data_IF_309147203201
#
_entry.id   IF_309147203201
#
_cell.length_a   1.000
_cell.length_b   1.000
_cell.length_c   1.000
_cell.angle_alpha   90.00
_cell.angle_beta   90.00
_cell.angle_gamma   90.00
#
_symmetry.space_group_name_H-M   'P 1'
#
loop_
_entity.id
_entity.type
_entity.pdbx_description
1 polymer ?
#
# COMPACT_ATOMS: atom_id res chain seq x y z
N UNK A 1 32.96 30.86 -22.17
CA UNK A 1 33.10 29.26 -21.68
C UNK A 1 31.67 28.60 -20.96
N UNK A 2 30.64 28.20 -21.46
CA UNK A 2 29.60 27.74 -20.74
C UNK A 2 29.49 26.62 -20.62
N UNK A 3 29.51 25.68 -19.60
CA UNK A 3 29.44 24.20 -19.09
C UNK A 3 27.91 23.99 -19.51
N UNK A 4 28.04 22.75 -20.11
CA UNK A 4 26.75 22.06 -20.86
C UNK A 4 26.38 21.45 -19.54
N UNK A 5 24.93 21.66 -18.80
CA UNK A 5 25.02 20.84 -17.87
C UNK A 5 24.04 19.56 -18.46
N UNK A 6 24.83 18.05 -18.96
CA UNK A 6 23.82 17.15 -18.70
C UNK A 6 22.08 16.96 -18.39
N UNK A 7 21.52 16.99 -19.46
CA UNK A 7 19.77 16.59 -18.97
C UNK A 7 20.04 14.93 -19.00
N UNK A 8 20.13 14.49 -17.54
CA UNK A 8 19.70 13.27 -16.64
C UNK A 8 18.32 13.31 -16.93
N UNK A 9 18.14 12.05 -18.03
CA UNK A 9 16.69 12.15 -18.27
C UNK A 9 16.33 10.49 -17.44
N UNK A 10 15.38 10.68 -16.06
CA UNK A 10 15.06 9.84 -15.51
C UNK A 10 13.80 9.21 -16.16
N UNK A 11 13.73 8.24 -16.06
CA UNK A 11 12.76 7.42 -16.88
C UNK A 11 11.26 7.26 -15.85
N UNK A 12 10.90 8.63 -16.30
CA UNK A 12 9.00 8.51 -15.17
C UNK A 12 8.22 8.19 -16.45
N UNK A 13 8.22 6.86 -16.10
CA UNK A 13 7.11 5.51 -16.56
C UNK A 13 5.42 6.03 -16.09
N UNK A 14 4.88 7.39 -17.02
CA UNK A 14 3.70 7.87 -17.21
C UNK A 14 2.99 7.40 -15.92
N UNK A 15 2.73 8.06 -14.57
CA UNK A 15 1.50 7.63 -13.91
C UNK A 15 0.39 7.51 -14.91
N UNK A 16 -0.24 6.56 -15.05
CA UNK A 16 -1.51 5.79 -15.40
C UNK A 16 -2.59 7.19 -15.04
N UNK A 17 -2.52 7.99 -15.72
CA UNK A 17 -3.36 9.46 -14.92
C UNK A 17 -4.32 9.25 -15.41
N UNK A 18 -5.09 8.05 -16.70
CA UNK A 18 -5.94 7.68 -17.01
C UNK A 18 -7.06 7.27 -15.66
N UNK A 19 -6.71 6.55 -14.48
CA UNK A 19 -7.33 6.31 -13.45
C UNK A 19 -7.79 7.38 -12.45
N UNK A 20 -7.08 8.55 -13.16
CA UNK A 20 -7.61 9.97 -12.34
C UNK A 20 -8.35 10.54 -13.20
N UNK A 21 -8.19 10.38 -14.67
CA UNK A 21 -8.43 11.34 -15.55
C UNK A 21 -10.47 10.31 -15.75
N UNK A 22 -11.07 9.60 -15.27
CA UNK A 22 -12.62 8.91 -15.45
C UNK A 22 -13.12 9.45 -14.52
N UNK A 23 -14.18 9.85 -15.19
CA UNK A 23 -15.46 11.49 -15.57
C UNK A 23 -16.43 10.78 -13.79
N UNK A 24 -15.73 10.07 -12.99
CA UNK A 24 -16.48 9.69 -11.94
C UNK A 24 -15.72 9.46 -10.15
N UNK A 25 -14.51 10.41 -10.13
CA UNK A 25 -14.20 10.86 -9.38
C UNK A 25 -15.01 12.08 -8.85
N UNK A 26 -15.73 12.38 -7.73
CA UNK A 26 -16.08 13.49 -7.08
C UNK A 26 -15.27 13.32 -5.89
N UNK A 27 -14.35 13.81 -5.39
CA UNK A 27 -13.65 14.07 -4.81
C UNK A 27 -14.74 15.02 -3.64
N UNK A 28 -14.95 14.22 -2.28
CA UNK A 28 -15.81 15.47 -1.60
C UNK A 28 -14.96 16.62 -0.76
N UNK A 29 -14.49 17.25 -1.52
CA UNK A 29 -13.20 18.42 -2.09
C UNK A 29 -13.18 18.61 -2.98
N UNK A 30 -13.74 19.50 -3.75
CA UNK A 30 -13.61 19.88 -5.08
C UNK A 30 -11.99 20.79 -5.21
N UNK A 31 -10.95 20.71 -4.98
CA UNK A 31 -9.54 21.76 -4.78
C UNK A 31 -10.13 22.57 -6.26
N UNK A 32 -9.87 23.65 -5.70
CA UNK A 32 -10.24 24.93 -6.80
C UNK A 32 -8.66 24.80 -7.98
N UNK A 33 -9.41 24.05 -9.14
CA UNK A 33 -8.29 23.78 -9.97
C UNK A 33 -7.61 24.98 -10.73
N UNK A 34 -7.54 26.21 -10.45
CA UNK A 34 -6.85 27.39 -10.68
C UNK A 34 -5.84 28.16 -9.45
N UNK A 35 -5.51 27.39 -8.44
CA UNK A 35 -4.41 26.97 -7.40
C UNK A 35 -3.27 26.13 -7.95
N UNK A 36 -3.96 25.03 -8.60
CA UNK A 36 -3.02 24.10 -8.80
C UNK A 36 -2.15 24.54 -9.64
N UNK A 37 -1.28 25.38 -9.17
CA UNK A 37 0.31 25.65 -10.28
C UNK A 37 0.99 24.64 -10.16
N UNK A 38 0.95 23.61 -11.48
CA UNK A 38 1.53 22.32 -12.11
C UNK A 38 1.41 21.30 -11.21
N UNK A 39 1.14 20.42 -12.40
CA UNK A 39 0.95 18.49 -12.28
C UNK A 39 2.03 18.44 -11.08
N UNK A 40 2.75 18.55 -10.80
CA UNK A 40 3.96 17.99 -9.97
C UNK A 40 3.73 18.51 -8.62
N UNK A 41 2.72 18.78 -8.42
CA UNK A 41 1.77 18.63 -6.93
C UNK A 41 0.95 18.25 -6.54
N UNK A 42 0.22 16.79 -7.61
CA UNK A 42 -0.96 15.86 -7.35
C UNK A 42 -0.20 14.67 -6.67
N UNK A 43 0.63 14.63 -6.49
CA UNK A 43 1.60 13.13 -5.44
C UNK A 43 1.13 13.73 -4.54
N UNK A 44 1.76 14.62 -4.01
CA UNK A 44 2.12 15.25 -2.72
C UNK A 44 0.52 15.85 -2.28
N UNK A 45 0.05 16.33 -3.28
CA UNK A 45 -1.98 16.55 -2.69
C UNK A 45 -2.59 15.16 -2.08
N UNK A 46 -2.17 14.29 -2.95
CA UNK A 46 -2.45 12.68 -2.63
C UNK A 46 -2.18 12.09 -1.08
N UNK A 47 -0.92 12.42 -0.65
CA UNK A 47 -0.15 11.86 0.14
C UNK A 47 0.18 12.47 1.41
N UNK A 48 -0.47 14.21 1.02
CA UNK A 48 -1.30 14.40 2.34
C UNK A 48 -2.29 14.54 2.93
N UNK A 49 -3.08 13.18 2.76
CA UNK A 49 -4.41 12.61 3.15
C UNK A 49 -3.94 11.73 4.24
N UNK A 50 -3.07 10.76 4.06
CA UNK A 50 -2.08 10.43 5.19
C UNK A 50 -1.39 10.37 6.05
N UNK A 51 -1.67 10.09 7.14
CA UNK A 51 -0.49 9.76 8.04
C UNK A 51 1.02 10.09 8.12
N UNK A 52 1.67 10.70 8.61
CA UNK A 52 3.19 11.25 7.65
C UNK A 52 3.74 9.44 8.03
N UNK A 53 4.00 8.82 9.14
CA UNK A 53 4.23 7.80 9.30
C UNK A 53 4.44 6.21 8.30
N UNK A 54 3.66 6.67 7.14
CA UNK A 54 2.88 5.41 6.31
C UNK A 54 2.71 5.89 5.10
N UNK A 55 3.38 7.17 4.81
CA UNK A 55 3.60 8.09 3.52
C UNK A 55 4.53 7.22 2.66
N UNK A 56 5.94 6.93 3.21
CA UNK A 56 6.73 6.26 3.03
C UNK A 56 6.57 5.14 1.82
N UNK A 57 5.93 4.21 2.58
CA UNK A 57 5.39 2.68 2.30
C UNK A 57 4.53 2.99 1.33
N UNK A 58 3.19 3.96 1.19
CA UNK A 58 2.24 4.48 0.21
C UNK A 58 2.90 5.12 -1.28
N UNK A 59 3.73 6.09 -1.25
CA UNK A 59 4.36 6.32 -1.99
C UNK A 59 5.22 5.48 -3.04
N UNK A 60 6.14 4.52 -1.68
CA UNK A 60 7.29 3.93 -2.76
C UNK A 60 6.17 2.70 -3.04
N UNK A 61 5.32 1.77 -2.63
CA UNK A 61 4.00 1.32 -3.40
C UNK A 61 3.61 1.63 -4.60
N UNK A 62 3.02 2.93 -4.78
CA UNK A 62 2.75 3.33 -6.19
C UNK A 62 3.69 3.86 -7.30
N UNK A 63 4.95 3.66 -6.42
CA UNK A 63 6.20 4.01 -7.63
C UNK A 63 7.25 2.95 -7.45
N UNK A 64 6.76 1.51 -7.04
CA UNK A 64 7.75 0.45 -7.48
C UNK A 64 7.73 -0.54 -8.57
N UNK A 65 8.82 -0.70 -8.97
CA UNK A 65 9.26 -0.97 -10.40
C UNK A 65 10.01 -2.51 -10.08
N UNK A 66 11.04 -2.98 -9.00
CA UNK A 66 11.34 -3.27 -8.86
C UNK A 66 11.12 -4.54 -7.81
N UNK A 67 9.64 -4.57 -7.49
CA UNK A 67 8.84 -5.51 -6.82
C UNK A 67 9.55 -5.32 -5.22
N UNK A 68 9.78 -4.78 -4.59
CA UNK A 68 10.10 -4.24 -3.30
C UNK A 68 9.20 -4.30 -2.61
N UNK A 69 7.79 -4.52 -2.69
CA UNK A 69 7.16 -4.54 -2.22
C UNK A 69 6.18 -5.62 -2.34
N UNK A 70 5.58 -6.41 -1.42
CA UNK A 70 4.54 -7.37 -1.31
C UNK A 70 3.05 -7.09 -1.88
N UNK A 71 2.70 -8.33 -2.98
CA UNK A 71 1.74 -7.87 -4.21
C UNK A 71 0.33 -9.00 -3.62
N UNK A 72 1.09 -9.69 -2.97
CA UNK A 72 0.11 -11.49 -2.74
C UNK A 72 -0.17 -10.96 -1.33
N UNK A 73 0.59 -10.73 -0.39
CA UNK A 73 0.29 -11.18 1.27
C UNK A 73 0.48 -9.56 1.44
N UNK A 74 0.62 -8.22 1.07
CA UNK A 74 0.92 -6.74 1.10
C UNK A 74 -0.56 -6.48 0.97
N UNK A 75 -0.58 -5.35 0.97
CA UNK A 75 -1.80 -4.11 0.66
C UNK A 75 -1.69 -3.73 -0.74
N UNK A 76 -3.07 -3.27 -1.28
CA UNK A 76 -2.67 -3.17 -2.98
C UNK A 76 -3.74 -2.16 -3.27
N UNK A 77 -3.56 -1.52 -4.11
CA UNK A 77 -4.84 -0.55 -4.42
C UNK A 77 -6.14 -1.51 -5.32
N UNK A 78 -7.17 -1.28 -4.49
CA UNK A 78 -8.25 -2.60 -5.32
C UNK A 78 -9.23 -1.24 -5.96
N UNK A 79 -9.19 -2.12 -7.14
CA UNK A 79 -10.55 -0.81 -8.48
C UNK A 79 -11.80 -1.54 -7.88
N UNK A 80 -12.10 -2.78 -7.05
CA UNK A 80 -13.37 -2.79 -6.36
C UNK A 80 -13.79 -1.91 -5.45
N UNK A 81 -12.94 -1.62 -4.54
CA UNK A 81 -13.01 -0.64 -3.13
C UNK A 81 -12.76 0.31 -3.51
N UNK A 82 -12.43 0.79 -4.64
CA UNK A 82 -11.82 2.23 -5.49
C UNK A 82 -10.66 2.75 -3.73
N UNK A 83 -9.77 2.20 -2.99
CA UNK A 83 -9.39 2.24 -2.51
C UNK A 83 -8.37 1.23 -1.88
N UNK A 84 -7.48 1.48 -0.69
CA UNK A 84 -6.32 0.32 -0.64
C UNK A 84 -7.31 -0.80 -0.06
N UNK A 85 -6.52 -1.96 -0.24
CA UNK A 85 -7.14 -3.39 0.49
C UNK A 85 -5.98 -4.03 0.84
N UNK A 86 -6.41 -5.35 1.42
CA UNK A 86 -5.63 -6.15 2.25
C UNK A 86 -6.59 -7.91 1.80
N UNK A 87 -6.06 -8.41 1.04
CA UNK A 87 -6.84 -9.51 0.80
C UNK A 87 -8.10 -9.09 -0.03
N UNK A 88 -9.59 -10.06 0.66
CA UNK A 88 -11.13 -9.34 0.84
C UNK A 88 -11.82 -8.41 1.12
N UNK A 89 -10.72 -7.09 1.51
CA UNK A 89 -11.39 -6.39 2.65
C UNK A 89 -10.21 -5.12 2.51
N UNK A 90 -11.18 -3.86 2.66
CA UNK A 90 -10.61 -2.63 2.87
C UNK A 90 -9.34 -2.50 3.76
N UNK A 91 -8.55 -1.58 3.44
CA UNK A 91 -7.76 -1.40 4.77
C UNK A 91 -7.26 0.24 4.80
N UNK A 92 -8.22 0.44 6.05
CA UNK A 92 -7.95 2.43 6.18
C UNK A 92 -7.24 2.33 7.46
N UNK A 93 -6.48 3.27 6.60
CA UNK A 93 -5.28 3.99 7.36
C UNK A 93 -5.90 5.69 8.01
N UNK A 94 -5.60 5.16 9.28
CA UNK A 94 -6.22 6.76 9.70
C UNK A 94 -5.75 7.91 10.13
N UNK A 95 -6.20 8.95 10.63
CA UNK A 95 -5.49 10.20 10.92
C UNK A 95 -4.08 9.94 12.08
N UNK A 96 -4.34 9.21 13.37
CA UNK A 96 -3.71 8.47 13.82
C UNK A 96 -2.63 7.91 14.02
N UNK A 97 -2.15 7.21 12.51
CA UNK A 97 -1.19 6.33 11.96
C UNK A 97 -1.74 4.80 12.10
N UNK A 98 -3.10 4.69 12.79
CA UNK A 98 -3.55 3.15 12.96
C UNK A 98 -4.12 2.49 11.72
N UNK A 99 -4.18 1.60 11.34
CA UNK A 99 -4.66 0.91 10.32
C UNK A 99 -6.38 -0.06 10.86
N UNK A 100 -7.11 -0.25 10.44
CA UNK A 100 -8.33 -0.62 10.73
C UNK A 100 -8.71 -1.34 9.97
N UNK A 101 -8.73 -3.09 9.46
CA UNK A 101 -9.49 -4.11 8.60
C UNK A 101 -10.35 -4.23 9.55
N UNK A 102 -11.80 -4.76 8.42
CA UNK A 102 -12.61 -5.20 9.44
C UNK A 102 -13.39 -4.76 11.00
N UNK A 103 -13.39 -3.58 11.12
CA UNK A 103 -13.79 -3.01 12.05
C UNK A 103 -12.92 -3.30 13.22
N UNK A 104 -11.78 -3.46 12.85
CA UNK A 104 -10.51 -3.93 14.46
C UNK A 104 -9.50 -2.85 13.91
N UNK A 105 -9.24 -1.93 14.63
CA UNK A 105 -7.99 -1.29 15.03
C UNK A 105 -6.61 -1.33 15.31
N UNK A 106 -5.71 -1.29 14.65
CA UNK A 106 -4.19 -2.39 15.24
C UNK A 106 -3.40 -0.41 15.31
N UNK A 107 -2.17 -0.68 15.97
CA UNK A 107 -1.31 0.35 16.35
C UNK A 107 -0.48 0.35 15.16
N UNK A 108 -0.69 1.56 14.58
CA UNK A 108 0.53 1.86 13.01
C UNK A 108 1.66 1.80 13.89
N UNK A 109 2.60 0.93 13.53
CA UNK A 109 4.26 0.93 14.10
C UNK A 109 4.99 0.81 12.40
N UNK A 110 6.17 1.80 12.85
CA UNK A 110 6.91 1.10 11.40
C UNK A 110 7.08 -0.40 11.30
N UNK A 111 6.98 -1.65 12.09
CA UNK A 111 7.45 -2.83 11.57
C UNK A 111 6.27 -3.46 10.85
N UNK A 112 4.49 -2.73 11.79
CA UNK A 112 3.65 -2.80 10.79
C UNK A 112 3.43 -3.14 9.92
N UNK A 113 3.94 -1.36 9.20
CA UNK A 113 4.06 -0.69 8.05
C UNK A 113 4.66 -2.00 7.14
N UNK A 114 6.28 -1.94 7.59
CA UNK A 114 7.14 -3.04 6.51
C UNK A 114 6.57 -4.20 6.66
N UNK A 115 5.72 -5.22 7.46
CA UNK A 115 5.02 -6.36 7.03
C UNK A 115 3.87 -6.48 6.16
N UNK A 116 3.36 -4.57 6.30
CA UNK A 116 1.96 -4.77 5.10
C UNK A 116 2.43 -4.24 3.79
N UNK A 117 3.72 -4.14 3.35
CA UNK A 117 3.64 -3.22 2.26
C UNK A 117 5.30 -3.96 1.92
N UNK A 118 6.21 -4.16 2.67
CA UNK A 118 7.19 -4.68 1.75
C UNK A 118 7.36 -6.45 1.28
N UNK A 119 8.00 -6.60 0.37
CA UNK A 119 8.45 -8.01 0.11
C UNK A 119 9.56 -8.90 0.71
N UNK A 120 10.31 -7.85 1.58
CA UNK A 120 11.30 -8.39 2.69
C UNK A 120 11.54 -7.57 4.09
N UNK A 121 10.31 -7.28 4.71
CA UNK A 121 10.23 -7.07 6.25
C UNK A 121 11.81 -6.70 6.73
N UNK A 122 12.35 -6.03 7.30
CA UNK A 122 13.38 -6.31 8.14
C UNK A 122 13.39 -5.84 9.51
N UNK A 123 12.65 -4.82 10.11
CA UNK A 123 12.54 -4.56 10.97
C UNK A 123 11.39 -4.38 11.67
N UNK A 124 10.45 -5.27 12.47
CA UNK A 124 9.30 -5.48 13.07
C UNK A 124 9.90 -6.60 15.15
N UNK A 125 8.48 -5.80 15.75
CA UNK A 125 8.53 -6.62 16.83
C UNK A 125 7.34 -8.10 17.31
N UNK A 126 7.32 -8.94 17.65
CA UNK A 126 6.42 -9.81 17.76
C UNK A 126 4.88 -9.40 17.98
N UNK A 127 4.96 -8.44 18.84
CA UNK A 127 3.21 -7.69 18.47
C UNK A 127 3.21 -7.16 16.86
N UNK A 128 3.66 -6.75 16.32
CA UNK A 128 3.86 -6.91 14.62
C UNK A 128 3.32 -7.55 14.11
N UNK A 129 4.31 -8.69 14.25
CA UNK A 129 3.97 -9.86 13.69
C UNK A 129 2.81 -10.47 13.61
N UNK A 130 1.93 -10.12 15.40
CA UNK A 130 0.60 -11.04 15.92
C UNK A 130 -0.61 -10.11 15.35
N UNK A 131 0.02 -8.79 14.88
CA UNK A 131 -1.16 -8.17 14.26
C UNK A 131 -1.41 -8.00 12.59
N UNK A 132 -0.11 -8.18 12.35
CA UNK A 132 0.02 -9.04 11.03
C UNK A 132 -1.07 -9.78 10.42
N UNK A 133 -0.55 -11.01 11.34
CA UNK A 133 -1.06 -12.09 11.17
C UNK A 133 -2.66 -12.37 11.35
N UNK A 134 -3.14 -11.32 12.64
CA UNK A 134 -4.55 -10.90 12.47
C UNK A 134 -5.51 -10.32 11.89
N UNK A 135 -4.97 -9.95 10.56
CA UNK A 135 -4.96 -8.82 9.53
C UNK A 135 -5.23 -9.92 8.59
N UNK A 136 -4.29 -10.73 8.23
CA UNK A 136 -4.50 -11.43 7.23
C UNK A 136 -5.19 -12.54 7.03
N UNK A 137 -5.58 -12.82 8.21
CA UNK A 137 -6.08 -13.94 9.24
C UNK A 137 -8.29 -13.37 8.88
N UNK A 138 -8.29 -12.09 8.88
CA UNK A 138 -9.32 -11.60 9.09
C UNK A 138 -9.92 -11.13 7.67
N UNK A 139 -9.16 -10.41 7.04
CA UNK A 139 -9.15 -10.44 5.83
C UNK A 139 -9.24 -11.45 4.80
N UNK A 140 -8.93 -12.75 4.79
CA UNK A 140 -8.86 -13.90 3.98
C UNK A 140 -7.30 -14.04 3.07
N UNK A 141 -6.42 -13.40 3.72
CA UNK A 141 -5.47 -12.98 2.46
C UNK A 141 -4.71 -13.89 2.41
N UNK A 142 -4.78 -15.09 3.42
CA UNK A 142 -4.09 -16.60 3.48
C UNK A 142 -4.33 -17.41 2.31
N UNK A 143 -6.31 -17.21 1.86
CA UNK A 143 -6.36 -18.15 0.81
C UNK A 143 -6.67 -17.82 -0.72
N UNK A 144 -6.39 -18.78 -1.55
CA UNK A 144 -6.05 -18.76 -2.77
C UNK A 144 -7.33 -17.45 -3.60
N UNK A 145 -7.07 -16.83 -3.90
CA UNK A 145 -8.07 -15.39 -4.50
C UNK A 145 -9.23 -14.88 -3.22
N UNK A 146 -8.56 -14.97 -1.81
CA UNK A 146 -8.95 -14.20 -0.47
C UNK A 146 -10.57 -15.10 -0.40
N UNK A 147 -10.78 -16.72 -1.24
CA UNK A 147 -11.84 -17.23 -0.85
C UNK A 147 -11.43 -18.57 0.51
N UNK A 148 -12.23 -18.60 1.48
CA UNK A 148 -11.83 -19.56 2.19
C UNK A 148 -12.68 -20.89 1.96
N UNK A 149 -13.09 -20.71 0.67
CA UNK A 149 -13.52 -22.26 0.28
C UNK A 149 -13.02 -22.94 -0.67
N UNK A 150 -11.77 -22.42 -0.88
CA UNK A 150 -10.23 -22.91 -1.68
C UNK A 150 -9.42 -22.94 -0.88
N UNK A 151 -8.25 -23.26 -1.43
CA UNK A 151 -7.24 -23.59 -0.40
C UNK A 151 -6.31 -22.99 -0.41
N UNK A 152 -5.23 -22.87 0.39
CA UNK A 152 -4.46 -22.19 1.13
C UNK A 152 -3.23 -21.34 -0.04
N UNK A 153 -2.82 -20.08 -0.26
CA UNK A 153 -2.28 -19.31 -1.34
C UNK A 153 -0.72 -19.76 -0.48
N UNK A 154 -0.06 -19.83 -1.15
CA UNK A 154 1.37 -20.55 -1.33
C UNK A 154 2.46 -19.58 -1.86
N UNK A 155 3.24 -19.24 -1.14
CA UNK A 155 4.71 -18.68 -2.02
C UNK A 155 6.02 -19.05 -1.42
N UNK A 156 6.71 -19.02 -2.66
CA UNK A 156 8.43 -19.25 -2.10
C UNK A 156 8.75 -18.06 -1.32
N UNK A 157 8.08 -17.08 -1.77
CA UNK A 157 8.64 -15.56 -0.63
C UNK A 157 9.59 -15.84 0.66
N UNK A 158 9.86 -15.22 1.13
CA UNK A 158 11.03 -15.45 2.46
C UNK A 158 10.10 -14.77 3.33
N UNK A 159 9.01 -14.19 3.15
CA UNK A 159 8.19 -13.29 3.92
C UNK A 159 6.71 -14.85 4.09
N UNK A 160 6.58 -15.52 3.37
CA UNK A 160 5.52 -16.38 3.20
C UNK A 160 6.09 -17.30 4.30
N UNK A 161 7.34 -18.00 3.75
CA UNK A 161 7.72 -19.23 4.99
C UNK A 161 8.46 -18.89 5.87
N UNK A 162 9.16 -17.61 6.06
CA UNK A 162 8.77 -17.43 7.49
C UNK A 162 8.46 -17.13 8.40
N UNK A 163 7.31 -16.17 8.13
CA UNK A 163 6.45 -15.34 8.70
C UNK A 163 5.16 -16.21 8.38
N UNK A 164 4.62 -16.24 7.65
CA UNK A 164 2.83 -16.12 7.36
C UNK A 164 2.86 -17.78 7.57
N UNK A 165 3.69 -18.62 6.62
CA UNK A 165 3.26 -20.26 6.60
C UNK A 165 3.46 -20.65 8.57
N UNK A 166 4.54 -20.59 9.06
CA UNK A 166 4.26 -21.50 10.53
C UNK A 166 3.19 -20.73 11.15
N UNK A 167 1.98 -20.37 11.09
CA UNK A 167 1.13 -19.65 11.49
C UNK A 167 -0.47 -20.00 10.98
N UNK A 168 -0.60 -20.40 9.64
CA UNK A 168 -1.63 -20.97 9.22
C UNK A 168 -1.55 -22.22 8.39
N UNK A 169 -0.40 -22.79 8.87
CA UNK A 169 0.11 -24.51 8.46
C UNK A 169 0.06 -24.98 9.66
#
# INVERSE_FOLDING_TARGET
MKIEKQKISLPVKNYDITILKSKEFEPVIEPDLNEISTFNELPNLYLNKFHPSIREYIEGKISDTENAYDNTFGVYFSPEFRDWAIGDSPIIFKESGNVEVKEKEYEGTKGLYELLFKQNPIEFTPQDSNNYINIIKKSNAQFLGYDPSRGLSTSNAKKFVEIIKPIIE
#
